data_IF_757031393012
#
_entry.id   IF_757031393012
#
_cell.length_a   1.000
_cell.length_b   1.000
_cell.length_c   1.000
_cell.angle_alpha   90.00
_cell.angle_beta   90.00
_cell.angle_gamma   90.00
#
_symmetry.space_group_name_H-M   'P 1'
#
loop_
_entity.id
_entity.type
_entity.pdbx_description
1 polymer ?
#
# COMPACT_ATOMS: atom_id res chain seq x y z
N UNK A 1 30.54 3.76 8.70
CA UNK A 1 28.96 4.48 8.81
C UNK A 1 27.85 3.48 9.70
N UNK A 2 27.26 4.08 10.58
CA UNK A 2 26.79 3.73 11.46
C UNK A 2 25.23 2.80 10.49
N UNK A 3 25.03 1.48 10.95
CA UNK A 3 23.79 0.49 10.18
C UNK A 3 22.37 1.36 10.41
N UNK A 4 21.95 2.19 9.38
CA UNK A 4 20.96 2.76 9.39
C UNK A 4 19.59 2.50 8.82
N UNK A 5 19.58 0.99 8.87
CA UNK A 5 18.27 0.05 9.04
C UNK A 5 17.35 0.46 10.06
N UNK A 6 16.20 0.89 9.35
CA UNK A 6 14.91 0.74 9.84
C UNK A 6 14.22 -0.22 9.95
N UNK A 7 13.94 -1.08 11.58
CA UNK A 7 13.01 -1.97 11.34
C UNK A 7 11.92 -1.72 12.11
N UNK A 8 10.97 -2.65 11.89
CA UNK A 8 9.66 -1.94 12.68
C UNK A 8 9.47 -2.80 13.60
N UNK A 9 9.27 -2.02 14.70
CA UNK A 9 9.48 -3.04 16.11
C UNK A 9 8.00 -4.06 16.16
N UNK A 10 6.77 -3.14 15.45
CA UNK A 10 5.19 -3.98 15.21
C UNK A 10 4.80 -3.49 13.68
N UNK A 11 4.21 -4.70 13.15
CA UNK A 11 3.59 -4.42 12.32
C UNK A 11 3.36 -2.53 11.71
N UNK A 12 3.44 -2.43 10.25
CA UNK A 12 3.15 -0.75 10.10
C UNK A 12 2.25 -0.84 8.91
N UNK A 13 1.52 -0.10 8.72
CA UNK A 13 0.77 0.40 7.88
C UNK A 13 0.88 1.66 7.16
N UNK A 14 0.64 1.66 5.60
CA UNK A 14 0.27 3.05 4.79
C UNK A 14 -1.27 3.05 5.31
N UNK A 15 -1.73 4.42 5.24
CA UNK A 15 -3.28 4.59 4.82
C UNK A 15 -2.58 5.32 2.94
N UNK A 16 -3.19 4.15 2.30
CA UNK A 16 -2.57 4.46 1.15
C UNK A 16 -2.65 5.74 0.25
N UNK A 17 -3.56 6.59 0.34
CA UNK A 17 -3.73 7.81 -0.72
C UNK A 17 -2.95 8.70 -0.11
N UNK A 18 -2.69 8.66 1.25
CA UNK A 18 -1.77 10.05 1.92
C UNK A 18 -0.77 9.86 1.48
N UNK A 19 0.10 8.60 1.54
CA UNK A 19 1.54 7.92 1.31
C UNK A 19 1.50 8.20 -0.57
N UNK A 20 0.76 7.87 -1.59
CA UNK A 20 0.51 7.98 -2.60
C UNK A 20 -0.81 8.11 -3.40
N UNK A 21 -1.26 8.99 -4.41
CA UNK A 21 -2.54 8.80 -4.92
C UNK A 21 -2.51 7.09 -6.10
N UNK A 22 -0.96 6.78 -6.41
CA UNK A 22 -1.32 5.47 -7.20
C UNK A 22 -0.84 4.60 -6.01
N UNK A 23 -1.20 3.24 -6.14
CA UNK A 23 -1.35 2.07 -5.11
C UNK A 23 0.27 1.60 -6.07
N UNK A 24 0.00 1.60 -7.44
CA UNK A 24 1.08 0.64 -8.23
C UNK A 24 2.50 1.61 -7.56
N UNK A 25 2.58 2.95 -7.16
CA UNK A 25 3.24 3.82 -6.48
C UNK A 25 4.23 3.22 -5.30
N UNK A 26 3.06 3.18 -4.56
CA UNK A 26 3.17 3.14 -3.13
C UNK A 26 3.41 1.69 -2.58
N UNK A 27 3.38 0.57 -3.52
CA UNK A 27 3.68 -0.57 -2.94
C UNK A 27 4.98 -0.91 -2.59
N UNK A 28 5.48 -0.61 -3.78
CA UNK A 28 7.13 -0.88 -3.73
C UNK A 28 7.88 0.11 -2.49
N UNK A 29 7.42 1.11 -2.69
CA UNK A 29 8.78 1.56 -1.19
C UNK A 29 7.60 1.67 0.09
N UNK A 30 6.41 1.16 0.36
CA UNK A 30 5.82 0.61 1.49
C UNK A 30 6.93 -0.18 2.07
N UNK A 31 6.86 -1.56 0.95
CA UNK A 31 7.77 -2.72 0.67
C UNK A 31 8.91 -2.21 1.56
N UNK A 32 9.84 -1.34 1.04
CA UNK A 32 11.11 -1.26 1.17
C UNK A 32 11.04 -0.36 2.88
N UNK A 33 10.29 0.49 2.99
CA UNK A 33 10.06 0.33 4.55
C UNK A 33 9.90 -0.30 5.50
N UNK A 34 9.13 -1.88 5.06
CA UNK A 34 9.37 -2.40 5.85
C UNK A 34 7.70 -2.65 6.28
N UNK A 35 6.64 -2.22 5.48
CA UNK A 35 5.08 -1.72 5.71
C UNK A 35 4.52 -3.26 5.69
N UNK A 36 3.70 -4.02 6.43
CA UNK A 36 3.22 -5.16 6.20
C UNK A 36 1.61 -5.05 5.93
N UNK A 37 1.12 -3.89 5.73
CA UNK A 37 -0.16 -3.49 5.71
C UNK A 37 -0.57 -2.25 4.66
N UNK A 38 -1.72 -2.71 4.15
CA UNK A 38 -1.91 -1.56 3.32
C UNK A 38 -4.06 -0.91 3.98
N UNK A 39 -4.35 0.42 4.58
CA UNK A 39 -5.54 0.77 4.38
C UNK A 39 -5.83 1.45 2.95
N UNK A 40 -7.01 0.65 2.27
CA UNK A 40 -7.05 1.25 1.13
C UNK A 40 -9.00 2.55 1.36
N UNK A 41 -8.53 3.46 1.45
CA UNK A 41 -9.81 4.78 1.22
C UNK A 41 -10.06 4.92 -0.01
N UNK A 42 -9.20 5.17 -1.22
CA UNK A 42 -9.07 5.99 -2.37
C UNK A 42 -8.18 5.26 -3.04
N UNK A 43 -8.86 4.33 -4.26
CA UNK A 43 -7.70 3.86 -4.51
C UNK A 43 -7.58 4.33 -6.40
N UNK A 44 -6.53 5.25 -7.19
CA UNK A 44 -6.43 5.83 -8.32
C UNK A 44 -7.69 6.89 -8.27
N UNK A 45 -7.84 7.42 -7.76
CA UNK A 45 -8.46 8.70 -6.85
C UNK A 45 -9.68 8.51 -7.24
N UNK A 46 -10.07 7.04 -6.60
CA UNK A 46 -11.70 6.53 -6.79
C UNK A 46 -11.72 6.66 -5.66
N UNK A 47 -12.96 6.51 -4.57
CA UNK A 47 -13.46 6.29 -3.46
C UNK A 47 -13.79 4.93 -3.30
N UNK A 48 -12.96 3.54 -2.29
CA UNK A 48 -13.36 2.47 -2.47
C UNK A 48 -14.69 1.89 -2.53
N UNK A 49 -15.27 2.29 -1.64
CA UNK A 49 -16.98 2.27 -1.61
C UNK A 49 -18.20 2.88 -3.18
N UNK A 50 -17.45 3.08 -4.10
CA UNK A 50 -17.82 3.60 -5.42
C UNK A 50 -17.75 2.50 -6.48
N UNK A 51 -16.11 1.89 -5.96
CA UNK A 51 -15.71 1.09 -7.14
C UNK A 51 -16.56 -0.24 -7.55
N UNK A 52 -16.30 -1.04 -8.54
CA UNK A 52 -16.62 -2.03 -9.07
C UNK A 52 -15.94 -3.55 -8.60
N UNK A 53 -16.06 -4.87 -8.52
CA UNK A 53 -16.03 -5.76 -8.25
C UNK A 53 -14.59 -6.07 -9.29
N UNK A 54 -14.50 -5.54 -10.42
CA UNK A 54 -13.25 -6.06 -11.29
C UNK A 54 -11.60 -5.05 -10.40
N UNK A 55 -12.52 -3.66 -10.61
CA UNK A 55 -11.53 -2.33 -9.89
C UNK A 55 -11.17 -3.04 -8.47
N UNK A 56 -11.96 -3.40 -7.37
CA UNK A 56 -10.90 -4.11 -6.38
C UNK A 56 -11.02 -5.30 -6.23
N UNK A 57 -10.76 -5.97 -7.24
CA UNK A 57 -9.76 -7.38 -7.91
C UNK A 57 -8.81 -7.01 -8.34
N UNK A 58 -8.72 -6.19 -9.06
CA UNK A 58 -7.03 -5.15 -9.58
C UNK A 58 -6.45 -5.04 -8.31
N UNK A 59 -6.64 -4.36 -7.31
CA UNK A 59 -6.23 -3.60 -6.60
C UNK A 59 -5.89 -4.92 -5.21
N UNK A 60 -6.40 -5.51 -5.44
CA UNK A 60 -6.12 -7.17 -4.34
C UNK A 60 -5.03 -7.63 -4.91
N UNK A 61 -5.34 -8.06 -6.31
CA UNK A 61 -4.09 -9.23 -7.65
C UNK A 61 -2.51 -8.48 -7.04
N UNK A 62 -2.57 -6.63 -7.28
CA UNK A 62 -1.23 -5.62 -6.84
C UNK A 62 -0.78 -6.11 -5.65
N UNK A 63 -1.72 -6.11 -4.32
CA UNK A 63 -1.42 -6.56 -3.31
C UNK A 63 -0.58 -7.48 -2.59
N UNK A 64 -1.42 -9.23 -3.55
CA UNK A 64 -1.30 -10.37 -3.29
C UNK A 64 -0.18 -11.04 -4.02
N UNK A 65 0.04 -9.74 -5.02
CA UNK A 65 1.57 -10.28 -5.85
C UNK A 65 2.64 -9.29 -5.19
N UNK A 66 2.36 -8.57 -4.16
CA UNK A 66 3.48 -7.84 -3.24
C UNK A 66 3.71 -8.39 -2.21
N UNK A 67 3.05 -9.58 -1.71
CA UNK A 67 3.02 -10.24 0.01
C UNK A 67 2.32 -9.52 1.16
#
# INVERSE_FOLDING_TARGET
MPDNSFEPKIPIAAVTDEFSPSLEEAIPVMKEIGMTAAELRVINRKNIVDMNDREIERAKEMLDSAG
#
